data_IF_192970756917
#
_entry.id   IF_192970756917
#
_cell.length_a   1.000
_cell.length_b   1.000
_cell.length_c   1.000
_cell.angle_alpha   90.00
_cell.angle_beta   90.00
_cell.angle_gamma   90.00
#
_symmetry.space_group_name_H-M   'P 1'
#
loop_
_entity.id
_entity.type
_entity.pdbx_description
1 polymer ?
#
# COMPACT_ATOMS: atom_id res chain seq x y z
N UNK A 1 12.77 -22.36 -0.41
CA UNK A 1 13.73 -21.82 -0.90
C UNK A 1 12.61 -21.19 -2.01
N UNK A 2 11.74 -21.79 -2.64
CA UNK A 2 11.11 -21.23 -4.37
C UNK A 2 9.97 -19.86 -3.30
N UNK A 3 9.27 -19.59 -1.72
CA UNK A 3 9.60 -18.11 -1.68
C UNK A 3 10.19 -16.93 -1.61
N UNK A 4 11.04 -17.14 -1.34
CA UNK A 4 12.23 -15.96 -1.72
C UNK A 4 12.54 -16.11 -2.59
N UNK A 5 12.99 -16.41 -4.05
CA UNK A 5 13.04 -16.58 -5.30
C UNK A 5 12.17 -15.62 -5.87
N UNK A 6 10.73 -16.28 -5.64
CA UNK A 6 9.40 -15.51 -6.20
C UNK A 6 9.22 -13.90 -5.60
N UNK A 7 9.74 -14.04 -4.62
CA UNK A 7 9.63 -12.26 -3.27
C UNK A 7 10.63 -11.19 -4.34
N UNK A 8 12.02 -11.89 -4.44
CA UNK A 8 12.46 -11.19 -5.46
C UNK A 8 12.62 -10.62 -6.76
N UNK A 9 12.00 -11.60 -7.05
CA UNK A 9 11.30 -11.10 -8.62
C UNK A 9 10.29 -10.67 -8.75
N UNK A 10 9.11 -10.78 -7.48
CA UNK A 10 7.88 -9.13 -7.25
C UNK A 10 8.38 -8.31 -7.04
N UNK A 11 9.83 -7.90 -6.60
CA UNK A 11 10.54 -6.91 -6.20
C UNK A 11 10.90 -6.11 -7.43
N UNK A 12 11.53 -7.10 -8.42
CA UNK A 12 12.26 -6.33 -9.34
C UNK A 12 11.21 -5.84 -10.59
N UNK A 13 9.74 -6.90 -10.46
CA UNK A 13 8.65 -6.87 -11.22
C UNK A 13 8.04 -5.17 -11.07
N UNK A 14 8.05 -5.32 -9.73
CA UNK A 14 7.69 -3.62 -9.30
C UNK A 14 8.47 -2.95 -9.84
N UNK A 15 10.03 -2.94 -9.49
CA UNK A 15 11.05 -1.30 -9.77
C UNK A 15 11.06 -1.54 -10.88
N UNK A 16 10.77 -2.62 -12.14
CA UNK A 16 10.72 -2.49 -13.67
C UNK A 16 9.82 -1.41 -13.99
N UNK A 17 8.59 -1.57 -13.60
CA UNK A 17 7.29 -0.51 -13.71
C UNK A 17 7.49 0.80 -12.81
N UNK A 18 8.57 1.71 -12.92
CA UNK A 18 9.13 3.13 -11.93
C UNK A 18 7.83 4.23 -11.83
N UNK A 19 7.30 4.36 -13.36
CA UNK A 19 6.16 5.25 -12.93
C UNK A 19 4.98 4.67 -12.31
N UNK A 20 4.74 2.94 -12.33
CA UNK A 20 3.45 2.94 -11.35
C UNK A 20 3.59 2.66 -9.81
N UNK A 21 4.75 1.81 -9.80
CA UNK A 21 5.50 1.96 -8.58
C UNK A 21 5.25 3.66 -8.03
N UNK A 22 5.90 4.63 -8.15
CA UNK A 22 5.77 5.34 -7.58
C UNK A 22 4.19 6.40 -7.62
N UNK A 23 3.62 6.17 -8.45
CA UNK A 23 2.34 6.26 -8.08
C UNK A 23 1.53 5.28 -7.10
N UNK A 24 1.50 4.50 -7.19
CA UNK A 24 0.61 3.60 -6.03
C UNK A 24 1.39 3.64 -4.40
N UNK A 25 2.89 3.96 -4.66
CA UNK A 25 3.71 3.83 -3.34
C UNK A 25 3.31 5.27 -2.47
N UNK A 26 2.89 5.93 -3.59
CA UNK A 26 2.77 7.58 -2.97
C UNK A 26 1.20 7.46 -2.57
N UNK A 27 0.42 7.00 -3.25
CA UNK A 27 -1.29 6.85 -3.25
C UNK A 27 -1.28 6.19 -1.47
N UNK A 28 -0.91 4.80 -1.32
CA UNK A 28 -0.28 4.17 -0.22
C UNK A 28 0.09 5.32 1.09
N UNK A 29 1.03 5.89 0.59
CA UNK A 29 1.39 7.08 1.72
C UNK A 29 0.55 8.21 2.39
N UNK A 30 -0.19 8.32 1.38
CA UNK A 30 -1.15 9.36 1.68
C UNK A 30 -1.99 8.55 2.60
N UNK A 31 -2.62 7.82 1.98
CA UNK A 31 -3.71 6.80 2.44
C UNK A 31 -3.47 6.65 4.09
N UNK A 32 -2.41 5.87 4.04
CA UNK A 32 -1.31 5.79 5.58
C UNK A 32 -1.29 6.96 6.23
N UNK A 33 -1.27 7.66 6.10
CA UNK A 33 -0.79 9.26 6.69
C UNK A 33 -2.17 9.54 7.10
N UNK A 34 -2.98 9.95 5.85
CA UNK A 34 -4.31 10.01 6.61
C UNK A 34 -5.23 9.70 7.60
N UNK A 35 -4.80 8.25 7.16
CA UNK A 35 -5.97 7.35 8.11
C UNK A 35 -5.08 7.46 9.46
N UNK A 36 -3.90 7.18 9.47
CA UNK A 36 -3.19 7.38 10.80
C UNK A 36 -3.26 8.64 11.55
N UNK A 37 -3.52 9.99 10.83
CA UNK A 37 -3.96 10.87 11.23
C UNK A 37 -5.24 11.16 11.86
N UNK A 38 -5.92 10.73 11.74
CA UNK A 38 -7.16 10.74 12.10
C UNK A 38 -7.68 9.87 12.98
N UNK A 39 -6.84 8.68 12.81
CA UNK A 39 -6.82 7.55 14.35
C UNK A 39 -6.08 8.34 15.28
N UNK A 40 -4.53 9.35 15.13
CA UNK A 40 -4.34 10.15 16.22
C UNK A 40 -5.52 11.06 16.83
N UNK A 41 -6.08 11.69 15.70
CA UNK A 41 -7.26 12.87 16.42
C UNK A 41 -7.66 12.46 17.04
N UNK A 42 -8.64 11.42 17.12
CA UNK A 42 -9.40 10.45 17.69
C UNK A 42 -8.78 9.99 18.77
N UNK A 43 -7.80 9.36 19.27
CA UNK A 43 -7.64 9.33 20.31
C UNK A 43 -6.63 10.12 21.40
N UNK A 44 -7.01 11.09 20.76
CA UNK A 44 -6.40 12.58 21.62
C UNK A 44 -7.60 13.10 22.37
N UNK A 45 -7.75 13.51 23.71
CA UNK A 45 -9.09 13.74 24.01
C UNK A 45 -9.72 15.31 23.59
N UNK A 46 -9.14 15.94 23.23
CA UNK A 46 -9.65 16.88 22.38
C UNK A 46 -10.37 16.80 21.03
N UNK A 47 -10.47 15.37 20.49
CA UNK A 47 -10.68 15.28 19.19
C UNK A 47 -11.80 14.33 19.58
N UNK A 48 -12.73 13.92 20.46
CA UNK A 48 -13.77 13.37 21.16
C UNK A 48 -14.88 13.41 21.03
N UNK A 49 -15.49 14.45 19.37
CA UNK A 49 -16.69 14.39 19.26
C UNK A 49 -17.14 13.51 18.39
N UNK A 50 -18.61 13.49 18.29
CA UNK A 50 -19.23 12.86 17.56
C UNK A 50 -19.16 12.46 15.93
N UNK A 51 -18.67 14.40 15.61
CA UNK A 51 -18.33 14.60 14.13
C UNK A 51 -17.19 13.50 13.39
N UNK A 52 -16.26 14.17 14.19
CA UNK A 52 -14.55 13.20 14.12
C UNK A 52 -14.39 12.01 14.01
N UNK A 53 -15.60 10.84 14.76
CA UNK A 53 -15.61 9.52 14.44
C UNK A 53 -16.32 9.04 13.68
N UNK A 54 -17.28 10.29 13.27
CA UNK A 54 -18.06 10.02 11.87
C UNK A 54 -16.84 9.96 10.41
N UNK A 55 -15.94 11.00 10.51
CA UNK A 55 -15.25 11.79 9.23
C UNK A 55 -14.33 10.45 9.41
N UNK A 56 -13.47 9.48 10.92
CA UNK A 56 -12.56 8.51 10.86
C UNK A 56 -13.00 7.51 10.26
N UNK A 57 -14.42 6.90 10.57
CA UNK A 57 -15.23 5.58 9.45
C UNK A 57 -15.52 6.10 8.37
N UNK A 58 -15.67 7.25 7.71
CA UNK A 58 -15.74 7.88 6.25
C UNK A 58 -14.58 7.49 5.77
N UNK A 59 -13.29 8.36 6.04
CA UNK A 59 -12.08 8.27 5.64
C UNK A 59 -11.23 6.37 5.92
N UNK A 60 -11.48 5.73 7.04
CA UNK A 60 -11.35 4.81 6.97
C UNK A 60 -11.68 3.61 5.85
N UNK A 61 -13.34 3.84 5.89
CA UNK A 61 -13.54 2.82 4.91
C UNK A 61 -13.64 3.49 3.56
N UNK A 62 -13.33 4.28 3.12
CA UNK A 62 -13.20 4.89 1.79
C UNK A 62 -11.68 4.17 1.52
N UNK A 63 -10.93 4.26 2.80
CA UNK A 63 -9.32 4.15 2.27
C UNK A 63 -9.23 2.94 2.45
N UNK A 64 -9.74 2.30 2.75
CA UNK A 64 -9.99 0.29 2.72
C UNK A 64 -10.51 -0.19 1.34
N UNK A 65 -11.38 0.58 1.10
CA UNK A 65 -12.43 0.30 -0.60
C UNK A 65 -11.03 0.59 -1.90
N UNK A 66 -10.65 1.92 -1.72
CA UNK A 66 -9.43 2.72 -2.26
C UNK A 66 -8.13 1.58 -2.52
N UNK A 67 -7.62 1.00 -1.42
CA UNK A 67 -6.45 -0.30 -1.12
C UNK A 67 -7.13 -1.59 -1.93
N UNK A 68 -8.88 -1.70 -1.94
CA UNK A 68 -8.90 -2.97 -2.54
C UNK A 68 -9.14 -2.66 -4.08
N UNK A 69 -9.71 -1.62 -4.44
CA UNK A 69 -9.84 -1.11 -5.88
C UNK A 69 -8.36 -1.12 -6.43
N UNK A 70 -6.84 -0.69 -5.86
CA UNK A 70 -5.53 -0.73 -6.54
C UNK A 70 -5.20 -1.59 -6.97
N UNK A 71 -5.85 -2.86 -5.46
CA UNK A 71 -4.77 -4.35 -5.93
C UNK A 71 -5.60 -4.76 -6.95
N UNK A 72 -6.78 -4.92 -7.28
CA UNK A 72 -7.42 -5.15 -8.55
C UNK A 72 -7.10 -4.51 -9.66
N UNK A 73 -6.52 -3.23 -9.66
CA UNK A 73 -5.96 -2.48 -10.81
C UNK A 73 -4.28 -2.91 -11.10
N UNK A 74 -4.03 -3.59 -10.37
CA UNK A 74 -2.32 -3.46 -10.63
C UNK A 74 -2.53 -5.24 -11.27
N UNK A 75 -3.66 -5.88 -10.87
CA UNK A 75 -3.97 -7.20 -11.03
C UNK A 75 -4.78 -7.51 -12.44
N UNK A 76 -5.40 -6.79 -12.90
CA UNK A 76 -6.09 -6.06 -14.40
C UNK A 76 -5.21 -5.63 -15.56
N UNK A 77 -4.49 -4.69 -14.96
CA UNK A 77 -3.22 -4.52 -16.11
C UNK A 77 -2.44 -4.78 -16.57
N UNK A 78 -1.79 -6.14 -15.53
CA UNK A 78 -0.59 -6.90 -15.81
C UNK A 78 -1.09 -7.91 -16.17
N UNK A 79 -2.38 -8.39 -16.69
CA UNK A 79 -3.41 -9.58 -17.11
C UNK A 79 -1.95 -10.46 -18.80
N UNK A 80 -1.56 -9.24 -19.08
CA UNK A 80 -0.72 -10.13 -20.32
C UNK A 80 0.59 -10.65 -19.68
N UNK A 81 1.41 -9.86 -18.60
CA UNK A 81 2.46 -10.74 -18.21
C UNK A 81 2.43 -11.67 -17.77
N UNK A 82 1.01 -11.81 -16.77
CA UNK A 82 0.16 -13.50 -16.00
C UNK A 82 0.28 -14.05 -17.29
N UNK A 83 -0.70 -14.12 -18.78
CA UNK A 83 -0.75 -14.58 -19.41
C UNK A 83 0.65 -15.65 -19.89
N UNK A 84 1.94 -14.50 -20.19
CA UNK A 84 3.19 -14.93 -20.62
C UNK A 84 3.77 -15.91 -19.58
N UNK A 85 3.86 -15.39 -18.21
CA UNK A 85 4.40 -16.19 -17.50
C UNK A 85 3.75 -17.51 -16.92
N UNK A 86 2.21 -17.76 -17.45
CA UNK A 86 1.23 -19.24 -17.73
C UNK A 86 2.17 -19.72 -18.95
N UNK A 87 2.02 -18.74 -20.05
CA UNK A 87 2.65 -20.05 -21.20
C UNK A 87 3.97 -20.70 -20.99
N UNK A 88 4.73 -19.53 -20.35
CA UNK A 88 6.41 -20.04 -19.63
C UNK A 88 6.27 -21.43 -19.09
N UNK A 89 5.41 -21.63 -18.49
CA UNK A 89 4.71 -22.92 -17.34
C UNK A 89 4.91 -22.65 -16.14
N UNK A 90 4.69 -21.35 -16.09
CA UNK A 90 4.13 -20.77 -13.68
C UNK A 90 3.11 -21.20 -13.33
N UNK A 91 2.92 -21.32 -12.57
CA UNK A 91 1.67 -22.13 -12.07
C UNK A 91 1.09 -21.05 -11.38
N UNK A 92 -0.42 -21.31 -11.58
CA UNK A 92 -1.39 -20.07 -10.62
C UNK A 92 -1.17 -19.75 -9.24
N UNK A 93 -0.09 -20.43 -8.06
CA UNK A 93 0.55 -20.95 -7.00
C UNK A 93 1.64 -19.30 -7.08
N UNK A 94 2.19 -20.05 -8.40
CA UNK A 94 3.49 -19.13 -8.29
C UNK A 94 2.84 -17.50 -8.77
N UNK A 95 2.22 -17.14 -9.34
CA UNK A 95 1.87 -15.91 -9.90
C UNK A 95 1.11 -15.71 -8.95
N UNK A 96 0.10 -15.37 -7.50
CA UNK A 96 -0.45 -15.54 -6.89
C UNK A 96 0.79 -15.08 -5.68
N UNK A 97 1.87 -16.02 -5.66
CA UNK A 97 2.62 -15.28 -5.01
C UNK A 97 3.43 -14.30 -5.12
N UNK A 98 3.64 -14.01 -6.82
CA UNK A 98 4.51 -12.83 -7.64
C UNK A 98 3.53 -11.54 -7.11
N UNK A 99 2.03 -11.84 -7.17
CA UNK A 99 0.84 -10.43 -7.14
C UNK A 99 0.91 -10.10 -5.31
N UNK A 100 0.86 -10.95 -4.42
CA UNK A 100 1.09 -10.90 -3.53
C UNK A 100 2.21 -10.07 -3.27
N UNK A 101 3.63 -10.78 -3.40
CA UNK A 101 4.75 -9.74 -3.56
C UNK A 101 4.66 -8.53 -3.89
N UNK A 102 4.11 -8.08 -5.19
CA UNK A 102 4.23 -6.41 -5.44
C UNK A 102 3.93 -5.89 -4.42
N UNK A 103 1.94 -6.62 -4.18
CA UNK A 103 0.94 -5.40 -2.84
C UNK A 103 1.61 -4.96 -2.10
N UNK A 104 2.10 -6.55 -1.31
CA UNK A 104 2.98 -6.49 0.17
C UNK A 104 4.24 -5.66 0.07
N UNK A 105 4.80 -5.22 -0.96
CA UNK A 105 6.10 -4.67 -1.14
C UNK A 105 5.69 -3.05 -1.18
N UNK A 106 4.77 -2.69 -2.20
CA UNK A 106 4.38 -1.23 -2.67
C UNK A 106 3.84 -0.98 -0.66
N UNK A 107 2.96 -1.82 -0.34
CA UNK A 107 2.36 -1.33 0.80
C UNK A 107 3.66 -1.43 2.07
N UNK A 108 4.07 -1.80 1.99
CA UNK A 108 5.87 -1.80 2.95
C UNK A 108 6.33 -0.54 2.76
N UNK A 109 6.90 0.06 1.72
CA UNK A 109 7.29 1.11 1.17
C UNK A 109 6.52 2.41 1.46
N UNK A 110 5.47 2.15 1.09
CA UNK A 110 4.28 3.67 1.69
C UNK A 110 4.90 3.48 3.01
N UNK A 111 4.71 2.34 3.95
CA UNK A 111 4.99 2.73 5.37
C UNK A 111 5.96 3.35 6.01
N UNK A 112 7.21 3.01 5.38
CA UNK A 112 8.38 3.33 5.05
C UNK A 112 8.26 4.85 5.08
N UNK A 113 8.03 5.06 3.76
CA UNK A 113 7.80 6.51 3.79
C UNK A 113 7.52 7.54 4.83
N UNK A 114 5.64 6.89 4.73
CA UNK A 114 5.28 7.73 6.30
C UNK A 114 5.83 7.81 7.17
N UNK A 115 6.46 6.70 7.52
CA UNK A 115 7.30 6.47 9.17
C UNK A 115 8.43 7.80 9.04
N UNK A 116 9.24 7.10 7.65
CA UNK A 116 10.59 8.51 7.34
C UNK A 116 10.28 9.81 7.63
N UNK A 117 9.11 10.46 6.94
CA UNK A 117 8.88 11.76 6.83
C UNK A 117 8.04 12.30 8.31
N UNK A 118 7.22 11.24 9.02
CA UNK A 118 7.19 12.00 10.45
C UNK A 118 8.13 11.95 11.20
N UNK A 119 9.59 11.05 11.27
CA UNK A 119 10.60 11.16 11.83
C UNK A 119 11.44 12.63 11.39
N UNK A 120 11.57 13.10 10.00
CA UNK A 120 11.55 14.36 9.91
C UNK A 120 10.93 15.09 10.05
N UNK A 121 9.77 15.21 10.50
CA UNK A 121 8.97 16.49 10.98
C UNK A 121 9.52 16.59 12.38
N UNK A 122 9.27 15.41 12.94
CA UNK A 122 9.78 15.29 14.51
C UNK A 122 11.33 16.42 14.90
N UNK A 123 12.32 16.07 13.89
CA UNK A 123 13.54 16.39 13.91
C UNK A 123 13.50 17.50 13.80
N UNK A 124 13.07 18.27 12.48
CA UNK A 124 12.91 19.73 12.22
C UNK A 124 12.19 20.65 13.34
N UNK A 125 11.04 20.22 13.62
CA UNK A 125 9.82 20.60 14.96
C UNK A 125 11.10 20.64 16.14
N UNK A 126 11.39 19.57 16.33
CA UNK A 126 12.64 19.71 17.92
C UNK A 126 13.49 21.08 17.76
N UNK A 127 14.78 20.81 16.31
CA UNK A 127 15.32 21.64 16.03
C UNK A 127 14.40 23.27 15.98
N UNK A 128 13.53 23.38 15.38
CA UNK A 128 12.87 24.71 15.41
C UNK A 128 12.50 25.03 16.95
N UNK A 129 12.24 24.26 18.05
CA UNK A 129 11.70 24.47 19.38
C UNK A 129 12.98 24.70 20.16
N UNK A 130 14.22 24.05 19.66
CA UNK A 130 14.98 24.73 20.49
C UNK A 130 15.55 25.88 20.11
N UNK A 131 15.52 26.49 19.13
CA UNK A 131 15.95 27.50 18.34
C UNK A 131 14.50 28.73 18.66
N UNK A 132 13.38 28.90 19.69
CA UNK A 132 12.96 29.26 19.62
C UNK A 132 11.77 30.39 18.70
N UNK A 133 11.82 29.47 17.75
CA UNK A 133 11.61 29.90 16.44
C UNK A 133 9.70 29.45 15.90
N UNK A 134 9.25 28.49 16.54
CA UNK A 134 7.79 27.75 16.59
C UNK A 134 7.85 27.05 18.01
N UNK A 135 7.69 27.53 18.71
CA UNK A 135 6.69 27.61 20.71
C UNK A 135 5.23 26.66 20.38
N UNK A 136 4.60 26.98 19.79
CA UNK A 136 3.08 26.29 19.61
C UNK A 136 2.80 25.27 19.11
N UNK A 137 3.72 25.07 17.79
CA UNK A 137 3.49 23.59 17.10
C UNK A 137 4.14 22.35 18.27
N UNK A 138 3.25 20.93 17.74
CA UNK A 138 3.51 19.86 18.75
C UNK A 138 4.48 19.33 18.24
N UNK A 139 5.46 19.08 19.22
CA UNK A 139 7.03 18.19 18.49
C UNK A 139 6.44 17.06 17.54
N UNK A 140 5.39 16.44 18.25
CA UNK A 140 5.31 15.00 17.89
C UNK A 140 3.47 15.15 16.57
N UNK A 141 3.57 14.87 15.53
CA UNK A 141 2.27 15.33 14.72
C UNK A 141 1.49 14.29 14.68
N UNK A 142 1.86 12.79 14.66
CA UNK A 142 1.09 11.39 14.89
C UNK A 142 1.74 10.72 15.75
N UNK A 143 1.97 9.75 16.59
CA UNK A 143 2.36 9.04 17.39
C UNK A 143 2.68 7.95 16.51
N UNK A 144 3.69 6.79 16.57
CA UNK A 144 4.02 5.61 15.87
C UNK A 144 3.29 4.60 16.00
N UNK A 145 2.30 4.45 17.27
CA UNK A 145 1.09 3.77 17.52
C UNK A 145 -0.11 3.65 16.06
N UNK A 146 -0.77 4.79 16.27
CA UNK A 146 -1.76 4.95 14.80
C UNK A 146 -1.12 4.49 14.01
N UNK A 147 0.37 5.26 13.02
CA UNK A 147 0.40 4.62 12.07
C UNK A 147 0.71 3.10 11.97
N UNK A 148 1.35 2.39 12.82
CA UNK A 148 1.08 1.12 13.53
C UNK A 148 0.28 0.44 12.97
N UNK A 149 -1.17 0.87 13.96
CA UNK A 149 -2.22 0.20 13.99
C UNK A 149 -2.86 0.35 12.56
N UNK A 150 -2.87 1.21 11.48
CA UNK A 150 -3.00 1.24 10.59
C UNK A 150 -2.57 0.66 9.44
N UNK A 151 -1.24 0.57 9.43
CA UNK A 151 -0.29 -0.38 8.56
C UNK A 151 -0.92 -1.70 8.78
N UNK A 152 -1.41 -2.19 10.09
CA UNK A 152 -1.75 -3.43 10.37
C UNK A 152 -3.18 -3.78 9.73
N UNK A 153 -4.13 -2.49 10.19
CA UNK A 153 -5.32 -3.05 9.19
C UNK A 153 -5.01 -3.15 8.05
N UNK A 154 -4.41 -2.36 6.96
CA UNK A 154 -4.10 -2.04 5.87
C UNK A 154 -3.27 -3.65 5.31
N UNK A 155 -2.95 -4.04 5.77
CA UNK A 155 -2.28 -5.33 5.91
C UNK A 155 -3.10 -6.13 5.69
N UNK A 156 -3.85 -6.31 6.59
CA UNK A 156 -5.54 -7.58 6.67
C UNK A 156 -6.16 -7.27 5.69
N UNK A 157 -6.81 -6.05 5.01
CA UNK A 157 -7.35 -5.82 3.82
C UNK A 157 -6.94 -5.88 2.93
N UNK A 158 -5.76 -5.91 2.31
CA UNK A 158 -5.14 -6.07 1.71
C UNK A 158 -4.60 -7.72 1.15
N UNK A 159 -4.46 -8.49 2.51
CA UNK A 159 -4.43 -10.14 2.16
C UNK A 159 -5.99 -10.72 1.83
N UNK A 160 -6.84 -9.64 2.26
CA UNK A 160 -8.77 -9.97 1.39
C UNK A 160 -8.22 -9.76 0.21
N UNK A 161 -8.04 -8.31 -0.56
CA UNK A 161 -8.50 -8.42 -2.18
C UNK A 161 -6.90 -8.87 -2.82
N UNK A 162 -6.10 -9.80 -2.38
CA UNK A 162 -5.17 -10.48 -3.31
C UNK A 162 -6.50 -11.87 -3.11
N UNK A 163 -7.01 -12.03 -2.16
CA UNK A 163 -7.93 -13.58 -1.83
C UNK A 163 -8.75 -12.95 -3.28
N UNK A 164 -9.38 -12.10 -3.37
CA UNK A 164 -10.76 -11.66 -4.40
C UNK A 164 -9.78 -11.95 -5.65
N UNK A 165 -8.68 -10.73 -6.01
CA UNK A 165 -7.65 -10.79 -7.15
C UNK A 165 -7.45 -12.04 -7.56
N UNK A 166 -6.96 -13.08 -6.69
CA UNK A 166 -6.32 -14.34 -7.64
C UNK A 166 -7.43 -15.36 -7.82
N UNK A 167 -9.06 -14.89 -7.81
CA UNK A 167 -10.10 -15.33 -8.73
C UNK A 167 -9.90 -15.02 -10.00
N UNK A 168 -9.69 -13.88 -9.96
CA UNK A 168 -9.19 -13.09 -11.52
C UNK A 168 -8.05 -13.72 -12.08
N UNK A 169 -6.71 -13.97 -11.26
CA UNK A 169 -5.44 -14.25 -12.13
C UNK A 169 -5.94 -15.70 -12.78
N UNK A 170 -6.67 -16.19 -12.03
CA UNK A 170 -6.70 -17.87 -12.09
C UNK A 170 -7.31 -17.50 -13.96
N UNK A 171 -8.52 -17.04 -14.27
CA UNK A 171 -9.28 -16.96 -14.73
C UNK A 171 -8.54 -16.42 -16.65
N UNK A 172 -7.37 -16.06 -16.26
CA UNK A 172 -6.87 -15.16 -17.51
C UNK A 172 -6.16 -16.77 -18.01
N UNK A 173 -6.74 -16.79 -19.68
CA UNK A 173 -5.81 -17.55 -20.57
C UNK A 173 -4.44 -17.56 -20.69
N UNK A 174 -3.74 -18.02 -21.55
CA UNK A 174 -2.54 -17.96 -21.74
C UNK A 174 -2.20 -17.58 -23.27
N UNK A 175 -3.49 -18.01 -24.41
CA UNK A 175 -3.60 -17.79 -25.28
C UNK A 175 -3.68 -15.97 -25.49
N UNK A 176 -4.02 -15.39 -24.55
CA UNK A 176 -4.31 -13.90 -25.03
C UNK A 176 -2.35 -13.54 -24.86
N UNK A 177 -1.76 -13.67 -24.87
CA UNK A 177 -0.17 -13.63 -24.72
C UNK A 177 0.50 -13.77 -26.11
N UNK A 178 0.23 -14.73 -27.00
CA UNK A 178 -0.21 -15.12 -27.90
C UNK A 178 -0.78 -14.71 -29.27
N UNK A 179 -1.93 -14.06 -28.92
CA UNK A 179 -2.58 -13.12 -30.33
C UNK A 179 -1.80 -11.96 -31.16
N UNK A 180 -1.05 -11.85 -30.39
CA UNK A 180 -0.50 -10.37 -31.17
C UNK A 180 1.14 -10.83 -31.55
N UNK A 181 1.51 -11.38 -31.49
CA UNK A 181 2.83 -12.06 -32.72
C UNK A 181 2.67 -12.25 -33.67
N UNK A 182 1.27 -12.55 -34.32
CA UNK A 182 1.18 -12.38 -35.61
C UNK A 182 0.21 -11.24 -36.16
N UNK A 183 0.63 -10.26 -35.42
CA UNK A 183 -0.08 -9.08 -35.95
C UNK A 183 1.66 -8.15 -35.80
#
# INVERSE_FOLDING_TARGET
>A
MAFIRLWKWAVRMTLREKKMFVIFSLIYTILIFLTSFFLEVTFSQEGAGGLTTYFVIIFFGTSLFLSVLYAWLIVVRNRRVWATLKAIGYTNGNINSLVTGIILYTTVMGFIIVVEALLHYAAIITYLHSANILRNLPVILISLLPVAITFGVFLIVQLIAILIANRKVLKVRPMLALKRVGE
#
